data_IF_138388806806
#
_entry.id   IF_138388806806
#
_cell.length_a   1.000
_cell.length_b   1.000
_cell.length_c   1.000
_cell.angle_alpha   90.00
_cell.angle_beta   90.00
_cell.angle_gamma   90.00
#
_symmetry.space_group_name_H-M   'P 1'
#
loop_
_entity.id
_entity.type
_entity.pdbx_description
1 polymer ?
#
# COMPACT_ATOMS: atom_id res chain seq x y z
N UNK A 1 6.96 -1.59 -3.01
CA UNK A 1 6.20 -0.55 -4.01
C UNK A 1 5.24 0.49 -3.45
N UNK A 2 5.07 1.67 -4.09
CA UNK A 2 4.42 2.67 -3.71
C UNK A 2 4.11 3.26 -4.52
N UNK A 3 2.46 2.82 -5.01
CA UNK A 3 1.86 3.81 -5.91
C UNK A 3 1.48 4.48 -5.34
N UNK A 4 1.31 5.79 -5.90
CA UNK A 4 1.15 7.05 -5.88
C UNK A 4 0.20 7.77 -7.29
N UNK A 5 -0.54 8.54 -7.24
CA UNK A 5 -1.42 9.35 -8.34
C UNK A 5 -2.71 9.69 -8.07
N UNK A 6 -3.32 10.44 -8.38
CA UNK A 6 -4.55 10.87 -8.50
C UNK A 6 -5.92 10.19 -8.29
N UNK A 7 -6.78 10.95 -7.80
CA UNK A 7 -7.97 9.63 -7.77
C UNK A 7 -8.35 9.34 -9.33
N UNK A 8 -8.96 8.29 -9.65
CA UNK A 8 -9.48 7.86 -10.85
C UNK A 8 -8.55 7.27 -12.52
N UNK A 9 -7.23 7.88 -11.61
CA UNK A 9 -6.26 7.24 -12.66
C UNK A 9 -5.93 5.80 -12.64
N UNK A 10 -7.29 4.84 -11.99
CA UNK A 10 -6.92 3.56 -12.24
C UNK A 10 -5.50 3.03 -11.05
N UNK A 11 -5.29 3.68 -10.08
CA UNK A 11 -4.04 2.95 -8.81
C UNK A 11 -4.44 1.37 -9.03
N UNK A 12 -5.61 1.46 -8.24
CA UNK A 12 -6.14 0.13 -7.57
C UNK A 12 -6.29 -0.97 -8.03
N UNK A 13 -6.87 -0.77 -9.64
CA UNK A 13 -6.63 -1.54 -10.82
C UNK A 13 -5.42 -2.10 -11.43
N UNK A 14 -4.57 -1.14 -11.56
CA UNK A 14 -3.04 -1.26 -11.48
C UNK A 14 -2.61 -2.34 -10.38
N UNK A 15 -2.50 -2.07 -9.31
CA UNK A 15 -2.22 -2.61 -7.84
C UNK A 15 -2.48 -4.18 -8.11
N UNK A 16 -4.12 -4.60 -8.75
CA UNK A 16 -4.12 -6.17 -9.04
C UNK A 16 -3.66 -6.28 -9.94
N UNK A 17 -3.19 -5.76 -11.16
CA UNK A 17 -2.83 -6.34 -12.24
C UNK A 17 -1.03 -6.69 -11.82
N UNK A 18 -0.62 -5.46 -10.89
CA UNK A 18 0.94 -6.17 -10.50
C UNK A 18 0.81 -7.37 -9.41
N UNK A 19 0.33 -7.63 -8.78
CA UNK A 19 -0.47 -8.79 -7.91
C UNK A 19 -0.38 -9.96 -8.73
N UNK A 20 -1.04 -9.78 -9.68
CA UNK A 20 -1.21 -10.95 -10.62
C UNK A 20 0.03 -11.46 -11.25
N UNK A 21 1.02 -9.98 -11.73
CA UNK A 21 2.24 -10.58 -12.38
C UNK A 21 3.30 -10.79 -11.47
N UNK A 22 3.31 -10.59 -9.97
CA UNK A 22 4.15 -10.83 -9.56
C UNK A 22 4.02 -12.27 -9.12
N UNK A 23 2.66 -12.92 -9.05
CA UNK A 23 2.61 -14.08 -8.34
C UNK A 23 2.80 -14.95 -9.77
N UNK A 24 2.75 -15.05 -10.70
CA UNK A 24 3.40 -15.26 -12.08
C UNK A 24 4.57 -15.64 -11.93
N UNK A 25 5.47 -14.90 -11.40
CA UNK A 25 6.85 -14.44 -11.42
C UNK A 25 7.15 -15.29 -10.67
N UNK A 26 6.01 -16.47 -9.63
CA UNK A 26 6.42 -17.16 -8.56
C UNK A 26 7.26 -16.02 -7.44
N UNK A 27 6.65 -15.03 -7.07
CA UNK A 27 7.08 -14.15 -6.17
C UNK A 27 5.77 -13.68 -5.12
N UNK A 28 5.97 -14.32 -3.77
CA UNK A 28 4.89 -13.97 -2.14
C UNK A 28 4.98 -12.38 -2.81
N UNK A 29 3.46 -12.32 -2.58
CA UNK A 29 2.69 -10.78 -2.82
C UNK A 29 1.70 -10.12 -1.31
N UNK A 30 2.07 -8.89 -0.38
CA UNK A 30 1.65 -8.35 0.16
C UNK A 30 0.63 -6.75 -0.38
N UNK A 31 -0.18 -6.72 0.26
CA UNK A 31 -0.83 -5.85 0.00
C UNK A 31 -0.80 -4.66 1.30
N UNK A 32 -1.20 -3.48 1.36
CA UNK A 32 -1.02 -2.69 2.06
C UNK A 32 -2.03 -1.49 1.59
N UNK A 33 -2.95 -1.57 2.30
CA UNK A 33 -4.41 -0.17 2.06
C UNK A 33 -4.17 1.09 2.96
N UNK A 34 -3.09 1.99 1.88
CA UNK A 34 -2.62 3.17 1.98
C UNK A 34 -3.52 4.66 2.31
N UNK A 35 -4.51 4.53 1.34
CA UNK A 35 -5.48 4.87 0.87
C UNK A 35 -6.74 4.82 2.00
N UNK A 36 -6.43 5.58 3.60
CA UNK A 36 -7.47 5.14 4.81
C UNK A 36 -8.69 6.28 4.87
N UNK A 37 -8.55 6.91 3.94
CA UNK A 37 -9.70 8.36 3.97
C UNK A 37 -10.28 7.65 3.09
N UNK A 38 -10.78 6.72 2.16
CA UNK A 38 -11.54 6.54 1.24
C UNK A 38 -11.95 4.71 1.79
N UNK A 39 -12.58 4.55 2.75
CA UNK A 39 -13.59 3.46 3.12
C UNK A 39 -13.45 1.99 1.59
N UNK A 40 -14.38 2.73 0.84
CA UNK A 40 -14.57 2.24 -0.91
C UNK A 40 -12.97 1.91 -1.31
N UNK A 41 -12.10 2.59 -0.88
CA UNK A 41 -10.80 1.94 -1.62
C UNK A 41 -10.07 1.15 -0.80
N UNK A 42 -10.01 0.97 0.65
CA UNK A 42 -9.54 -0.26 1.39
C UNK A 42 -10.67 -1.22 1.27
N UNK A 43 -12.13 -1.45 1.20
CA UNK A 43 -12.36 -2.19 0.76
C UNK A 43 -12.58 -3.24 -0.69
N UNK A 44 -11.82 -2.51 -1.48
CA UNK A 44 -11.87 -2.21 -2.80
C UNK A 44 -10.57 -3.21 -3.10
N UNK A 45 -9.21 -2.80 -1.67
CA UNK A 45 -8.36 -3.20 -1.98
C UNK A 45 -8.27 -4.70 -1.79
N UNK A 46 -8.93 -5.10 -0.73
CA UNK A 46 -9.45 -6.23 0.65
C UNK A 46 -9.79 -7.00 -0.74
N UNK A 47 -10.89 -6.91 -1.26
CA UNK A 47 -11.72 -7.84 -2.32
C UNK A 47 -10.75 -8.48 -3.47
N UNK A 48 -9.54 -7.24 -3.97
CA UNK A 48 -8.09 -7.78 -4.79
C UNK A 48 -7.40 -9.01 -4.33
N UNK A 49 -7.39 -8.87 -2.77
CA UNK A 49 -6.32 -9.40 -2.03
C UNK A 49 -6.96 -10.62 -1.69
N UNK A 50 -8.26 -11.01 -1.79
CA UNK A 50 -9.38 -12.13 -1.34
C UNK A 50 -9.68 -13.21 -2.61
N UNK A 51 -9.49 -12.23 -4.08
CA UNK A 51 -9.60 -12.63 -5.05
C UNK A 51 -7.95 -13.21 -5.68
N UNK A 52 -6.85 -12.92 -5.29
CA UNK A 52 -5.59 -13.09 -5.51
C UNK A 52 -5.11 -13.80 -4.58
N UNK A 53 -5.49 -14.35 -3.53
CA UNK A 53 -5.31 -15.05 -2.54
C UNK A 53 -4.29 -14.31 -1.20
N UNK A 54 -3.87 -12.92 -1.35
CA UNK A 54 -2.75 -12.25 -0.88
C UNK A 54 -3.18 -11.59 0.42
N UNK A 55 -2.63 -11.82 1.61
CA UNK A 55 -3.01 -10.44 2.53
C UNK A 55 -2.34 -9.14 2.48
N UNK A 56 -4.04 -8.87 3.09
CA UNK A 56 -3.75 -7.46 2.68
C UNK A 56 -3.77 -6.84 4.46
N UNK A 57 -2.83 -5.64 4.73
CA UNK A 57 -2.57 -4.88 5.61
C UNK A 57 -3.59 -3.72 5.60
N UNK A 58 -4.84 -3.54 6.68
CA UNK A 58 -5.53 -2.36 6.68
C UNK A 58 -6.01 -2.23 7.69
N UNK A 59 -5.92 -0.64 8.49
CA UNK A 59 -6.70 -0.29 9.81
C UNK A 59 -8.06 0.04 9.47
N UNK A 60 -8.86 0.81 10.65
CA UNK A 60 -9.98 1.26 10.33
C UNK A 60 -9.56 2.82 9.35
N UNK A 61 -11.08 3.35 8.58
CA UNK A 61 -11.44 4.32 7.85
C UNK A 61 -10.92 5.48 8.50
N UNK A 62 -9.94 6.10 7.78
CA UNK A 62 -9.02 7.54 8.95
C UNK A 62 -7.92 6.69 9.58
N UNK A 63 -7.46 5.95 9.53
CA UNK A 63 -6.36 5.98 10.49
C UNK A 63 -5.13 6.61 9.73
N UNK A 64 -3.62 6.49 10.17
CA UNK A 64 -2.37 7.22 9.63
C UNK A 64 -2.07 5.86 8.93
N UNK A 65 -2.24 6.88 7.60
CA UNK A 65 -1.59 6.10 6.51
C UNK A 65 -0.14 5.57 6.70
N UNK A 66 0.75 6.45 6.76
CA UNK A 66 2.24 5.81 7.54
C UNK A 66 1.91 4.59 8.46
N UNK A 67 1.35 4.70 9.24
CA UNK A 67 1.55 3.46 10.41
C UNK A 67 0.41 2.17 10.12
N UNK A 68 -0.27 2.62 8.59
CA UNK A 68 -0.59 1.29 8.47
C UNK A 68 0.57 0.60 7.07
N UNK A 69 1.20 1.75 6.12
CA UNK A 69 2.34 1.03 5.91
C UNK A 69 3.51 0.62 6.81
N UNK A 70 3.72 0.90 7.76
CA UNK A 70 4.79 0.47 8.82
C UNK A 70 4.47 -0.60 9.05
N UNK A 71 2.89 -1.23 9.77
CA UNK A 71 2.43 -2.04 10.10
C UNK A 71 2.94 -3.60 8.84
N UNK A 72 2.65 -3.28 7.45
CA UNK A 72 2.84 -3.76 6.38
C UNK A 72 4.25 -4.24 6.20
N UNK A 73 5.17 -2.96 6.19
CA UNK A 73 6.67 -3.22 6.00
C UNK A 73 6.89 -4.68 7.20
N UNK A 74 6.59 -4.03 8.48
CA UNK A 74 6.87 -5.23 9.63
C UNK A 74 6.51 -6.31 9.12
N UNK A 75 5.16 -6.15 9.01
CA UNK A 75 4.53 -7.67 8.44
C UNK A 75 4.88 -8.76 7.44
N UNK A 76 5.49 -8.08 6.07
CA UNK A 76 6.14 -8.25 5.13
C UNK A 76 7.47 -8.86 5.32
N UNK A 77 8.14 -8.20 6.20
CA UNK A 77 9.77 -8.37 6.54
C UNK A 77 9.57 -9.70 7.55
N UNK A 78 8.84 -9.70 8.56
CA UNK A 78 8.65 -11.26 9.47
C UNK A 78 8.19 -12.23 9.02
N UNK A 79 7.29 -11.91 7.63
CA UNK A 79 6.80 -13.23 6.49
C UNK A 79 7.72 -13.75 5.40
N UNK A 80 8.76 -12.89 5.60
CA UNK A 80 9.56 -13.00 4.46
C UNK A 80 8.78 -12.88 3.00
N UNK A 81 7.92 -11.86 2.47
CA UNK A 81 7.28 -11.58 1.35
C UNK A 81 8.38 -11.13 0.61
N UNK A 82 8.57 -11.55 -0.76
CA UNK A 82 9.07 -10.94 -1.84
C UNK A 82 8.48 -9.68 -2.17
N UNK A 83 7.10 -9.11 -2.10
CA UNK A 83 6.77 -7.98 -2.48
C UNK A 83 5.36 -7.22 -2.18
N UNK A 84 6.16 -6.19 -1.62
CA UNK A 84 5.32 -5.27 -0.69
C UNK A 84 4.34 -4.33 -1.71
N UNK A 85 3.22 -4.16 -2.07
CA UNK A 85 2.30 -2.97 -2.90
C UNK A 85 1.23 -2.22 -1.35
N UNK A 86 1.69 -1.30 -1.37
CA UNK A 86 0.96 0.02 -1.27
C UNK A 86 0.35 1.12 -2.01
N UNK A 87 -1.02 0.70 -1.52
CA UNK A 87 -2.28 1.97 -2.03
C UNK A 87 -1.87 3.45 -1.27
N UNK A 88 -2.07 4.71 -1.85
CA UNK A 88 -2.17 5.58 -1.56
C UNK A 88 -3.20 6.24 -1.74
N UNK A 89 -3.43 8.05 -0.85
CA UNK A 89 -4.64 8.74 -1.09
C UNK A 89 -4.14 9.50 -2.25
N UNK A 90 -5.01 9.98 -3.19
CA UNK A 90 -4.73 10.46 -4.50
C UNK A 90 -5.81 11.90 -4.50
N UNK A 91 -5.31 12.41 -3.53
CA UNK A 91 -6.02 13.76 -3.51
C UNK A 91 -5.04 15.04 -3.42
N UNK A 92 -4.96 15.33 -5.01
CA UNK A 92 -4.15 16.58 -5.70
C UNK A 92 -4.14 17.73 -5.00
N UNK A 93 -5.67 18.35 -4.56
CA UNK A 93 -5.76 19.19 -4.31
C UNK A 93 -5.19 19.27 -2.50
N UNK A 94 -4.52 18.74 -1.86
CA UNK A 94 -4.30 19.09 -0.91
C UNK A 94 -2.69 18.45 -0.98
N UNK A 95 -1.96 18.86 -1.54
CA UNK A 95 -0.27 18.84 -2.18
C UNK A 95 0.32 18.63 -0.68
N UNK A 96 -0.14 19.73 0.28
CA UNK A 96 0.70 19.94 1.51
C UNK A 96 0.85 18.63 2.06
N UNK A 97 -0.40 17.83 2.70
CA UNK A 97 -0.38 16.92 3.66
C UNK A 97 0.01 16.04 3.09
N UNK A 98 -0.42 15.45 1.94
CA UNK A 98 0.02 14.12 0.88
C UNK A 98 1.31 13.79 0.84
N UNK A 99 1.98 15.44 0.68
CA UNK A 99 3.63 15.47 1.19
C UNK A 99 4.01 14.86 2.20
N UNK A 100 3.81 15.54 3.36
CA UNK A 100 3.93 15.12 4.67
C UNK A 100 3.80 13.43 5.02
N UNK A 101 2.32 13.19 4.08
CA UNK A 101 2.42 11.91 4.87
C UNK A 101 3.33 10.78 3.90
N UNK A 102 3.52 11.10 2.71
CA UNK A 102 4.50 10.19 1.64
C UNK A 102 6.12 10.82 2.38
N UNK A 103 6.36 11.27 2.78
CA UNK A 103 7.71 12.01 3.86
C UNK A 103 7.77 10.54 4.95
N UNK A 104 6.76 11.05 5.81
CA UNK A 104 5.99 10.13 7.20
C UNK A 104 6.42 8.68 6.80
N UNK A 105 5.98 8.08 5.77
CA UNK A 105 5.74 6.67 4.85
C UNK A 105 7.11 6.18 5.04
N UNK A 106 8.18 7.53 3.88
CA UNK A 106 9.57 7.62 3.44
C UNK A 106 10.41 7.09 4.80
N UNK A 107 10.53 7.98 5.59
CA UNK A 107 11.08 7.99 7.05
C UNK A 107 11.07 6.77 7.85
N UNK A 108 9.52 6.35 8.20
CA UNK A 108 9.17 5.32 8.43
C UNK A 108 10.15 4.05 7.95
N UNK A 109 9.99 4.03 6.81
CA UNK A 109 9.78 2.85 6.22
C UNK A 109 12.02 2.56 6.14
N UNK A 110 12.31 4.12 6.03
CA UNK A 110 14.13 4.19 6.27
C UNK A 110 14.43 3.37 7.64
N UNK A 111 13.55 3.42 8.86
CA UNK A 111 13.95 3.00 9.94
C UNK A 111 14.02 1.70 10.21
N UNK A 112 13.32 0.99 9.27
CA UNK A 112 12.88 -0.70 9.01
C UNK A 112 14.38 -1.14 8.09
N UNK A 113 14.46 -0.25 6.94
CA UNK A 113 15.12 -0.59 6.31
C UNK A 113 16.56 0.69 5.66
N UNK A 114 17.46 0.19 5.96
CA UNK A 114 18.25 1.79 5.20
C UNK A 114 18.24 1.98 3.60
N UNK A 115 17.81 0.74 2.55
CA UNK A 115 17.56 0.72 1.27
C UNK A 115 16.36 1.16 0.85
N UNK A 116 15.50 1.48 1.56
CA UNK A 116 14.03 1.64 1.42
C UNK A 116 13.87 2.78 0.73
N UNK A 117 13.14 2.92 -0.79
CA UNK A 117 12.89 3.98 -1.29
C UNK A 117 11.87 5.18 -0.76
#
# INVERSE_FOLDING_TARGET
>A
ILVVGVNGVGKTTTIGKLTQRFQREGKSVMLAAGDTFRAAAVEQLKVWGERNSVPVIAQHTGADSASVIYDAVAAAKSRGVDVLIADTAGRLHNKSHLMEELKKVHRVMQKLDDTAP
#
